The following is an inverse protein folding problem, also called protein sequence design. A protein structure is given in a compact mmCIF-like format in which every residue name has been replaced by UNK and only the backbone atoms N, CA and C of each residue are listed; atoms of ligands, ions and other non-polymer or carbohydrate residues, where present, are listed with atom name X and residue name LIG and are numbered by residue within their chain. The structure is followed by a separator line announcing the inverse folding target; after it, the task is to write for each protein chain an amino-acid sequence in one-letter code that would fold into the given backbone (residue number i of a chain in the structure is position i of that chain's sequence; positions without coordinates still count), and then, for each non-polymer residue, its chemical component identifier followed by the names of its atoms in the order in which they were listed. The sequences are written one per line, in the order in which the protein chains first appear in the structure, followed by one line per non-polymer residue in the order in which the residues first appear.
data_IF_256288731794
#
_entry.id   IF_256288731794
#
_cell.length_a   1.000
_cell.length_b   1.000
_cell.length_c   1.000
_cell.angle_alpha   90.00
_cell.angle_beta   90.00
_cell.angle_gamma   90.00
#
_symmetry.space_group_name_H-M   'P 1'
#
loop_
_entity.id
_entity.type
_entity.pdbx_description
1 polymer ?
#
# COMPACT_ATOMS: atom_id res chain seq x y z
N UNK A 1 -14.63 -13.68 -0.23
CA UNK A 1 -13.25 -13.93 -1.06
C UNK A 1 -12.11 -13.27 -0.42
N UNK A 2 -11.19 -13.42 0.11
CA UNK A 2 -9.82 -12.68 0.53
C UNK A 2 -9.31 -12.28 -0.59
N UNK A 3 -9.19 -11.13 -0.49
CA UNK A 3 -8.40 -9.80 -1.22
C UNK A 3 -6.98 -9.82 -0.84
N UNK A 4 -6.48 -10.40 -0.12
CA UNK A 4 -4.82 -10.95 -0.15
C UNK A 4 -4.38 -12.37 -0.13
N UNK A 5 -3.93 -12.55 -0.90
CA UNK A 5 -3.35 -14.18 -0.70
C UNK A 5 -1.99 -14.11 -0.17
N UNK A 6 -1.88 -15.32 0.82
CA UNK A 6 -0.61 -15.24 1.41
C UNK A 6 -0.18 -16.61 1.09
N UNK A 7 0.99 -16.93 1.16
CA UNK A 7 2.23 -18.02 0.74
C UNK A 7 3.70 -17.48 1.81
N UNK A 8 4.10 -18.61 1.99
CA UNK A 8 5.04 -18.84 2.89
C UNK A 8 6.17 -20.01 2.39
N UNK A 9 7.04 -19.02 1.66
CA UNK A 9 8.05 -20.11 0.68
C UNK A 9 9.77 -20.18 1.24
N UNK A 10 10.15 -20.64 1.40
CA UNK A 10 11.56 -20.69 1.88
C UNK A 10 11.95 -19.81 2.56
N UNK A 11 11.36 -19.38 3.84
CA UNK A 11 11.26 -18.19 4.99
C UNK A 11 10.77 -16.97 4.21
N UNK A 12 10.32 -16.62 2.56
CA UNK A 12 10.08 -15.72 2.41
C UNK A 12 8.25 -15.20 2.55
N UNK A 13 7.32 -14.81 3.09
CA UNK A 13 5.94 -14.75 2.44
C UNK A 13 5.64 -13.29 1.83
N UNK A 14 4.88 -14.04 0.85
CA UNK A 14 4.38 -13.52 -0.45
C UNK A 14 2.58 -12.97 -0.33
N UNK A 15 3.24 -11.84 -0.23
CA UNK A 15 1.66 -11.10 -0.28
C UNK A 15 1.09 -10.40 -1.20
N UNK A 16 0.06 -11.18 -2.20
CA UNK A 16 -0.52 -10.82 -3.19
C UNK A 16 -1.80 -10.25 -3.34
N UNK A 17 -2.06 -9.01 -3.65
CA UNK A 17 -3.18 -8.19 -4.09
C UNK A 17 -4.33 -8.80 -5.12
N UNK A 18 -5.23 -9.40 -4.65
CA UNK A 18 -5.94 -10.16 -5.35
C UNK A 18 -6.99 -9.92 -5.61
N UNK A 19 -7.28 -8.72 -6.70
CA UNK A 19 -8.63 -8.14 -7.41
C UNK A 19 -7.92 -7.47 -8.83
N UNK A 20 -7.52 -8.74 -9.54
CA UNK A 20 -6.94 -8.16 -10.89
C UNK A 20 -8.12 -7.58 -11.56
N UNK A 21 -9.29 -8.36 -11.62
CA UNK A 21 -10.42 -7.82 -12.12
C UNK A 21 -10.81 -6.21 -11.97
N UNK A 22 -10.12 -5.59 -11.09
CA UNK A 22 -10.19 -4.37 -10.60
C UNK A 22 -8.99 -3.13 -10.20
N UNK A 23 -7.67 -4.00 -10.63
CA UNK A 23 -6.24 -3.23 -11.27
C UNK A 23 -5.90 -3.31 -9.53
N UNK A 24 -6.30 -4.51 -8.42
CA UNK A 24 -5.82 -4.32 -7.51
C UNK A 24 -6.30 -3.19 -6.61
N UNK A 25 -7.64 -2.45 -6.94
CA UNK A 25 -7.78 -1.32 -6.21
C UNK A 25 -8.14 -1.41 -4.72
N UNK A 26 -7.45 -0.48 -3.91
CA UNK A 26 -7.41 -0.95 -2.69
C UNK A 26 -8.93 -0.26 -2.14
N UNK A 27 -8.97 -1.28 -0.77
CA UNK A 27 -10.33 -1.15 -0.15
C UNK A 27 -9.26 -1.51 1.43
N UNK A 28 -10.94 -0.76 2.48
CA UNK A 28 -10.79 -0.95 3.64
C UNK A 28 -10.29 -2.80 4.45
N UNK A 29 -11.41 -3.53 3.00
CA UNK A 29 -10.90 -5.05 3.41
C UNK A 29 -9.36 -5.45 3.19
N UNK A 30 -9.09 -5.00 1.68
CA UNK A 30 -7.62 -5.53 2.08
C UNK A 30 -6.55 -4.70 2.80
N UNK A 31 -6.78 -3.10 3.16
CA UNK A 31 -6.04 -2.72 4.24
C UNK A 31 -5.51 -3.61 5.26
N UNK A 32 -6.78 -3.98 6.09
CA UNK A 32 -7.12 -4.93 6.92
C UNK A 32 -6.41 -6.49 7.24
N UNK A 33 -6.26 -6.96 5.54
CA UNK A 33 -6.08 -8.40 5.24
C UNK A 33 -4.56 -7.73 5.12
N UNK A 34 -3.99 -6.80 4.82
CA UNK A 34 -2.29 -6.80 4.85
C UNK A 34 -1.74 -6.17 6.33
N UNK A 35 -2.44 -5.29 7.01
CA UNK A 35 -2.63 -5.10 8.37
C UNK A 35 -1.53 -6.75 9.23
N UNK A 36 -3.30 -7.37 9.08
CA UNK A 36 -3.36 -8.58 9.81
C UNK A 36 -2.00 -9.64 9.42
N UNK A 37 -2.17 -9.75 8.00
CA UNK A 37 -0.82 -10.50 7.21
C UNK A 37 0.93 -10.09 8.25
N UNK A 38 0.83 -9.04 7.85
CA UNK A 38 1.91 -7.92 8.64
C UNK A 38 2.19 -8.24 9.95
N UNK A 39 1.42 -8.70 10.92
CA UNK A 39 1.29 -8.73 12.28
C UNK A 39 1.24 -10.58 12.41
N UNK A 40 1.00 -10.95 11.34
CA UNK A 40 1.49 -13.15 11.21
C UNK A 40 3.01 -12.77 10.87
N UNK A 41 3.44 -12.08 10.03
CA UNK A 41 4.97 -12.16 9.54
C UNK A 41 5.97 -11.56 10.59
N UNK A 42 5.52 -10.67 11.10
CA UNK A 42 6.44 -10.69 12.44
C UNK A 42 6.10 -11.35 13.91
N UNK A 43 5.05 -11.82 14.00
CA UNK A 43 5.27 -13.07 15.05
C UNK A 43 5.65 -14.54 14.75
N UNK A 44 6.02 -14.78 13.46
CA UNK A 44 6.34 -16.45 12.62
C UNK A 44 8.03 -15.73 12.49
N UNK A 45 8.37 -16.53 13.36
CA UNK A 45 9.95 -16.65 13.41
C UNK A 45 10.28 -17.73 12.11
N UNK A 46 9.37 -18.59 11.59
CA UNK A 46 9.97 -18.76 9.78
C UNK A 46 9.84 -17.92 8.69
N UNK A 47 9.20 -16.87 9.17
CA UNK A 47 8.99 -15.29 7.97
C UNK A 47 10.44 -14.78 7.97
N UNK A 48 11.32 -14.62 7.49
CA UNK A 48 12.55 -13.93 7.31
C UNK A 48 12.27 -12.81 6.28
N UNK A 49 11.57 -12.63 5.23
CA UNK A 49 11.14 -11.30 4.99
C UNK A 49 9.97 -11.39 4.42
N UNK A 50 8.76 -10.33 3.96
CA UNK A 50 8.39 -9.77 3.19
C UNK A 50 8.13 -9.53 1.69
N UNK A 51 7.57 -10.05 0.89
CA UNK A 51 7.71 -9.45 -0.44
C UNK A 51 5.97 -8.97 -0.66
N UNK A 52 5.66 -8.03 -1.39
CA UNK A 52 4.34 -7.47 -1.79
C UNK A 52 4.40 -7.42 -3.11
N UNK A 53 3.20 -7.81 -3.81
CA UNK A 53 2.99 -7.81 -5.04
C UNK A 53 1.65 -7.80 -5.63
N UNK A 54 1.07 -7.41 -6.96
CA UNK A 54 -0.08 -7.85 -7.39
C UNK A 54 -0.77 -8.57 -8.28
N UNK A 55 -1.62 -9.42 -8.44
CA UNK A 55 -2.48 -10.49 -8.76
C UNK A 55 -2.53 -9.76 -10.55
N UNK A 56 -2.38 -10.56 -11.61
CA UNK A 56 -2.59 -9.97 -12.97
C UNK A 56 -1.74 -8.76 -13.33
N UNK A 57 -1.99 -7.44 -14.05
CA UNK A 57 -1.44 -6.70 -14.69
C UNK A 57 -1.12 -5.33 -14.12
N UNK A 58 -1.45 -5.09 -13.09
CA UNK A 58 -1.33 -4.28 -12.16
C UNK A 58 -0.79 -4.27 -10.90
N UNK A 59 0.24 -3.56 -10.15
CA UNK A 59 0.42 -3.92 -9.07
C UNK A 59 -0.96 -3.30 -8.00
N UNK A 60 -1.52 -1.82 -7.79
CA UNK A 60 -2.52 -1.38 -7.37
C UNK A 60 -2.97 0.20 -7.95
N UNK A 61 -3.73 -0.43 -8.63
CA UNK A 61 -4.49 1.00 -9.09
C UNK A 61 -4.95 2.73 -8.28
N UNK A 62 -5.07 2.25 -6.85
CA UNK A 62 -5.02 3.16 -5.94
C UNK A 62 -6.55 3.12 -5.57
N UNK A 63 -7.21 3.69 -4.18
CA UNK A 63 -8.55 3.46 -4.03
C UNK A 63 -9.24 3.45 -4.92
N UNK A 64 -9.82 2.48 -4.29
CA UNK A 64 -11.46 1.59 -4.95
C UNK A 64 -12.43 3.24 -5.17
N UNK A 65 -13.07 4.11 -5.44
CA UNK A 65 -13.30 4.91 -5.95
C UNK A 65 -14.77 4.25 -6.09
N UNK A 66 -15.19 3.40 -6.68
CA UNK A 66 -16.21 3.14 -7.33
C UNK A 66 -17.03 2.38 -6.64
N UNK A 67 -17.07 1.84 -5.67
CA UNK A 67 -17.53 1.58 -4.32
C UNK A 67 -18.98 2.51 -4.03
N UNK A 68 -18.50 3.76 -4.64
CA UNK A 68 -19.59 4.62 -3.63
C UNK A 68 -18.53 5.82 -2.91
N UNK A 69 -19.24 6.74 -1.99
CA UNK A 69 -18.78 7.57 -0.74
C UNK A 69 -18.64 5.96 0.17
N UNK A 70 -19.61 5.08 0.03
CA UNK A 70 -19.68 3.93 1.55
C UNK A 70 -17.90 3.38 1.82
N UNK A 71 -17.33 3.67 0.52
CA UNK A 71 -16.49 2.40 0.75
C UNK A 71 -14.87 3.61 0.77
N UNK A 72 -14.91 4.43 0.78
CA UNK A 72 -13.82 5.18 0.60
C UNK A 72 -14.07 5.93 2.19
N UNK A 73 -15.43 5.80 2.79
CA UNK A 73 -15.63 6.82 4.07
C UNK A 73 -16.58 5.82 5.17
N UNK A 74 -16.38 4.98 5.22
CA UNK A 74 -16.42 3.75 6.33
C UNK A 74 -15.71 4.53 7.99
N UNK A 75 -15.97 5.41 8.29
CA UNK A 75 -15.35 6.60 9.29
C UNK A 75 -15.48 5.50 10.62
N UNK A 76 -15.84 4.56 10.53
CA UNK A 76 -16.44 3.87 11.80
C UNK A 76 -14.94 3.11 12.05
N UNK A 77 -14.69 2.70 10.58
CA UNK A 77 -13.94 1.28 10.61
C UNK A 77 -12.25 2.25 10.55
N UNK A 78 -12.41 3.00 10.52
CA UNK A 78 -10.96 4.26 10.26
C UNK A 78 -11.00 4.97 11.86
N UNK A 79 -11.70 4.58 13.29
CA UNK A 79 -11.54 5.44 13.90
C UNK A 79 -10.49 4.50 14.94
N UNK A 80 -9.43 5.30 15.89
CA UNK A 80 -8.27 4.92 16.52
C UNK A 80 -8.55 5.81 17.43
N UNK A 81 -8.21 5.03 18.80
CA UNK A 81 -8.46 5.39 20.20
C UNK A 81 -9.65 6.53 20.46
N UNK A 82 -10.09 7.44 20.88
CA UNK A 82 -11.21 9.12 21.36
C UNK A 82 -11.89 9.14 19.91
N UNK A 83 -12.05 8.25 19.10
CA UNK A 83 -12.74 8.52 17.53
C UNK A 83 -11.71 9.80 16.43
N UNK A 84 -10.56 10.05 16.78
CA UNK A 84 -9.77 10.24 15.55
C UNK A 84 -10.22 9.28 14.35
N UNK A 85 -10.43 10.16 12.96
CA UNK A 85 -10.31 9.28 12.25
C UNK A 85 -8.81 9.12 11.33
N UNK A 86 -8.19 8.06 11.19
CA UNK A 86 -7.35 8.33 10.63
C UNK A 86 -7.71 7.93 8.74
N UNK A 87 -6.19 8.35 7.96
CA UNK A 87 -6.37 7.47 6.77
C UNK A 87 -5.99 6.02 6.39
N UNK A 88 -6.80 5.38 5.67
CA UNK A 88 -6.85 4.35 6.09
C UNK A 88 -5.14 3.81 5.09
N UNK A 89 -4.67 4.59 3.98
CA UNK A 89 -3.44 4.43 3.54
C UNK A 89 -2.48 4.50 4.88
N UNK A 90 -2.68 5.71 5.55
CA UNK A 90 -1.48 5.91 6.39
C UNK A 90 -1.81 4.79 7.54
N UNK A 91 -2.53 4.35 8.09
CA UNK A 91 -2.66 3.37 9.12
C UNK A 91 -1.61 1.54 8.34
N UNK A 92 -1.97 1.52 7.30
CA UNK A 92 -1.32 0.44 6.63
C UNK A 92 0.53 0.57 6.25
N UNK A 93 0.86 2.18 5.83
CA UNK A 93 2.09 2.82 5.95
C UNK A 93 2.83 2.86 6.76
N UNK A 94 2.64 3.35 8.23
CA UNK A 94 2.87 3.00 9.71
C UNK A 94 2.99 1.58 9.78
N UNK A 95 1.99 0.16 9.68
CA UNK A 95 2.28 -0.46 10.21
C UNK A 95 3.29 -1.48 9.52
N UNK A 96 3.53 -1.21 8.54
CA UNK A 96 4.77 -1.55 7.15
C UNK A 96 5.77 -1.29 8.12
N UNK A 97 6.17 0.27 8.49
CA UNK A 97 6.66 0.72 8.92
C UNK A 97 7.71 0.78 10.11
N UNK A 98 6.72 -0.10 11.20
CA UNK A 98 6.50 -0.65 12.46
C UNK A 98 7.14 -2.21 12.24
N UNK A 99 6.96 -2.47 10.60
CA UNK A 99 7.64 -4.01 10.52
C UNK A 99 8.43 -4.55 11.16
N UNK A 100 8.56 -5.74 11.34
CA UNK A 100 10.25 -6.60 12.50
C UNK A 100 10.51 -7.13 11.11
N UNK A 101 10.18 -7.01 10.22
CA UNK A 101 11.13 -8.18 8.83
C UNK A 101 11.22 -7.11 7.64
N UNK A 102 11.96 -7.71 6.82
CA UNK A 102 12.51 -6.77 5.45
C UNK A 102 11.16 -7.23 4.68
N UNK A 103 10.88 -5.53 4.24
CA UNK A 103 9.94 -5.79 3.36
C UNK A 103 10.43 -5.12 1.45
N UNK A 104 9.66 -5.96 0.93
CA UNK A 104 10.49 -5.83 -0.64
C UNK A 104 8.90 -5.51 -1.42
N UNK A 105 9.02 -4.66 -1.91
CA UNK A 105 7.89 -4.16 -2.74
C UNK A 105 8.22 -5.11 -4.44
N UNK A 106 7.59 -5.92 -4.83
CA UNK A 106 7.44 -6.37 -6.23
C UNK A 106 6.44 -5.72 -7.31
N UNK A 107 6.69 -4.67 -7.77
CA UNK A 107 5.96 -4.15 -8.94
C UNK A 107 5.57 -4.56 -9.95
N UNK A 108 4.54 -5.30 -9.95
CA UNK A 108 4.47 -6.03 -11.34
C UNK A 108 4.31 -5.10 -12.46
N UNK A 109 3.41 -4.09 -12.52
CA UNK A 109 2.96 -2.75 -13.35
C UNK A 109 2.91 -1.68 -12.78
N UNK A 110 0.99 -1.27 -13.27
CA UNK A 110 0.92 -0.07 -12.44
C UNK A 110 1.02 0.14 -10.67
N UNK A 111 0.88 1.22 -10.60
CA UNK A 111 1.42 1.63 -9.08
C UNK A 111 0.41 2.76 -9.09
N UNK A 112 -0.58 3.45 -8.45
CA UNK A 112 -0.78 4.63 -8.22
C UNK A 112 -1.98 5.37 -6.94
N UNK A 113 -2.04 6.44 -6.67
CA UNK A 113 -1.78 6.74 -5.40
C UNK A 113 -1.51 5.97 -4.20
N UNK A 114 -2.80 5.49 -3.49
CA UNK A 114 -1.90 4.38 -2.23
C UNK A 114 -1.10 3.04 -2.87
N UNK A 115 -1.37 2.88 -4.56
CA UNK A 115 -0.67 1.53 -4.72
C UNK A 115 0.77 2.11 -5.34
N UNK A 116 1.49 3.45 -4.82
CA UNK A 116 2.49 3.73 -5.09
C UNK A 116 2.93 4.78 -3.74
N UNK A 117 1.96 5.32 -2.69
CA UNK A 117 2.54 5.14 -1.53
C UNK A 117 2.71 4.61 -0.67
N UNK A 118 1.82 3.17 -0.27
CA UNK A 118 2.42 2.14 0.41
C UNK A 118 3.66 1.94 0.25
N UNK A 119 4.61 1.48 -1.16
CA UNK A 119 5.92 1.23 -1.04
C UNK A 119 6.83 2.23 -0.86
N UNK A 120 6.46 3.49 -0.35
CA UNK A 120 7.31 4.54 0.32
C UNK A 120 8.18 3.90 1.46
N UNK A 121 7.46 3.11 2.57
CA UNK A 121 8.58 2.33 3.82
C UNK A 121 8.85 1.35 3.75
N UNK A 122 8.82 0.61 2.71
CA UNK A 122 9.11 -0.77 2.44
C UNK A 122 10.73 -0.52 1.91
N UNK A 123 11.73 -1.38 2.25
CA UNK A 123 12.70 -1.21 2.26
C UNK A 123 13.11 -0.97 0.86
N UNK A 124 13.12 -2.36 0.10
CA UNK A 124 13.18 -2.62 -1.21
C UNK A 124 12.38 -2.00 -2.74
N UNK A 125 12.38 -1.50 -3.52
CA UNK A 125 11.43 -2.14 -4.70
C UNK A 125 12.28 -2.08 -6.23
N UNK A 126 11.29 -3.41 -6.39
CA UNK A 126 11.81 -3.83 -7.39
C UNK A 126 10.56 -3.96 -8.20
N UNK A 127 10.73 -3.58 -9.48
CA UNK A 127 9.70 -2.89 -10.58
C UNK A 127 9.69 -4.15 -11.79
N UNK A 128 8.76 -4.21 -12.68
CA UNK A 128 9.01 -5.06 -13.81
C UNK A 128 9.89 -4.14 -14.98
N UNK A 129 9.84 -4.48 -16.28
CA UNK A 129 10.53 -3.19 -17.14
C UNK A 129 9.73 -2.12 -17.53
N UNK A 130 8.33 -1.80 -17.69
CA UNK A 130 7.62 -1.06 -17.77
C UNK A 130 6.97 -0.07 -16.56
N UNK A 131 6.80 0.08 -15.84
CA UNK A 131 6.19 0.41 -14.50
C UNK A 131 5.97 1.66 -14.56
N UNK A 132 4.47 1.86 -14.33
CA UNK A 132 3.51 3.28 -13.99
C UNK A 132 3.24 3.69 -12.94
N UNK A 133 4.40 4.63 -12.07
CA UNK A 133 3.75 5.10 -11.26
C UNK A 133 3.21 6.12 -11.20
N UNK A 134 2.18 6.94 -10.07
CA UNK A 134 1.42 7.97 -10.07
C UNK A 134 0.97 8.13 -9.06
N UNK A 135 1.96 9.44 -8.13
CA UNK A 135 1.60 10.54 -6.97
C UNK A 135 0.31 11.52 -7.58
N UNK A 136 -0.73 10.71 -7.72
CA UNK A 136 -1.52 11.69 -8.09
C UNK A 136 -2.85 13.04 -7.61
N UNK A 137 -2.27 13.17 -6.39
CA UNK A 137 -2.84 14.35 -5.71
C UNK A 137 -2.94 15.44 -6.37
N UNK A 138 -2.38 15.96 -7.11
CA UNK A 138 -2.41 17.54 -7.91
C UNK A 138 -3.84 17.28 -8.53
N UNK A 139 -3.85 16.43 -9.44
CA UNK A 139 -4.72 15.85 -10.45
C UNK A 139 -6.14 15.70 -9.26
N UNK A 140 -6.41 15.18 -8.35
CA UNK A 140 -7.13 14.82 -7.49
C UNK A 140 -7.92 16.04 -6.76
N UNK A 141 -6.95 17.37 -6.31
CA UNK A 141 -7.05 18.23 -5.68
C UNK A 141 -7.15 17.51 -3.95
N UNK A 142 -6.15 16.60 -3.73
CA UNK A 142 -6.34 16.18 -2.94
C UNK A 142 -4.81 16.31 -1.86
N UNK A 143 -4.42 16.37 -0.95
CA UNK A 143 -3.15 16.35 -0.12
C UNK A 143 -2.57 15.07 -0.35
N UNK A 144 -0.84 15.26 -0.12
CA UNK A 144 -0.32 13.38 0.17
C UNK A 144 -0.84 12.92 1.23
N UNK A 145 -1.42 11.77 0.79
CA UNK A 145 -2.18 10.94 1.67
C UNK A 145 -0.77 9.35 2.07
N UNK A 146 -1.54 8.67 2.98
CA UNK A 146 -0.32 7.63 3.19
C UNK A 146 0.25 7.85 3.90
N UNK A 147 0.69 8.80 4.63
CA UNK A 147 1.85 9.53 5.31
C UNK A 147 2.95 10.00 4.16
N UNK A 148 2.65 9.95 2.66
CA UNK A 148 3.08 10.36 1.05
C UNK A 148 4.50 11.31 1.81
N UNK A 149 3.43 12.41 2.54
CA UNK A 149 4.56 13.66 2.45
C UNK A 149 5.75 13.72 4.19
N UNK A 150 5.91 12.48 4.27
CA UNK A 150 6.83 12.35 5.05
C UNK A 150 7.88 10.95 4.27
N UNK A 151 7.12 9.94 3.76
CA UNK A 151 8.27 9.21 3.63
C UNK A 151 8.49 9.72 2.11
N UNK A 152 7.95 10.37 0.94
CA UNK A 152 8.27 10.46 -0.31
C UNK A 152 9.86 11.33 -0.60
N UNK A 153 9.78 12.60 0.00
CA UNK A 153 10.87 13.26 0.39
C UNK A 153 11.71 12.63 0.81
N UNK A 154 12.04 11.46 1.55
CA UNK A 154 12.80 11.02 1.87
C UNK A 154 13.39 10.04 1.16
N UNK A 155 13.08 9.43 0.45
CA UNK A 155 13.09 8.33 -0.73
C UNK A 155 13.57 8.99 -2.07
N UNK A 156 12.88 10.28 -2.09
CA UNK A 156 13.27 11.15 -3.91
C UNK A 156 14.21 12.25 -3.93
N UNK A 157 13.97 12.89 -2.83
CA UNK A 157 14.76 13.78 -2.33
C UNK A 157 13.31 15.08 -2.91
N UNK A 158 13.58 16.44 -1.63
CA UNK A 158 12.48 17.32 -1.55
C UNK A 158 12.12 17.87 -3.22
N UNK A 159 13.11 18.27 -3.79
CA UNK A 159 12.70 18.97 -5.21
C UNK A 159 11.72 17.87 -6.11
N UNK A 160 12.34 16.47 -6.20
CA UNK A 160 11.31 15.11 -6.88
C UNK A 160 9.79 14.93 -6.31
N UNK A 161 9.52 14.82 -5.23
CA UNK A 161 8.71 14.90 -4.38
C UNK A 161 7.64 15.82 -4.66
N UNK A 162 8.10 17.29 -4.59
CA UNK A 162 7.42 18.28 -4.95
C UNK A 162 6.61 18.22 -6.28
N UNK A 163 7.99 17.80 -7.58
CA UNK A 163 6.84 17.83 -8.56
C UNK A 163 6.26 16.99 -8.96
N UNK A 164 6.71 15.57 -8.37
CA UNK A 164 5.44 14.52 -8.56
C UNK A 164 3.92 14.05 -7.52
N UNK A 165 4.24 15.13 -6.34
CA UNK A 165 2.76 15.72 -5.67
C UNK A 165 2.40 16.47 -6.36
N UNK A 166 2.35 17.24 -7.66
CA UNK A 166 1.90 18.93 -8.15
C UNK A 166 1.70 18.51 -9.59
N UNK A 167 2.19 17.70 -10.00
CA UNK A 167 1.81 17.55 -11.21
C UNK A 167 1.03 15.85 -11.62
#
# INVERSE_FOLDING_TARGET
MAVVRTDLTGGVMTLTLDRPEKLNAFTIEMMQELIDAFDVADADDAVRAVVVTGAGRAFCAGADIFGGTKGFVDVEKRKVGAGTVRDGGGLLTLRIFDGLKPVIAAVNGAAVGVGATMQLPMDMRLASEDPKFGFVFGRRGIVPEACSSWFLPRVVGISKAMEWSTT
#
